data_IF_239979404530
#
_entry.id   IF_239979404530
#
_cell.length_a   1.000
_cell.length_b   1.000
_cell.length_c   1.000
_cell.angle_alpha   90.00
_cell.angle_beta   90.00
_cell.angle_gamma   90.00
#
_symmetry.space_group_name_H-M   'P 1'
#
loop_
_entity.id
_entity.type
_entity.pdbx_description
1 polymer ?
#
# COMPACT_ATOMS: atom_id res chain seq x y z
N UNK A 1 16.31 -9.38 8.51
CA UNK A 1 14.95 -9.59 9.77
C UNK A 1 13.59 -9.73 8.48
N UNK A 2 12.36 -11.18 8.98
CA UNK A 2 11.72 -11.15 7.90
C UNK A 2 11.25 -10.20 6.88
N UNK A 3 10.64 -9.87 6.03
CA UNK A 3 9.73 -9.04 5.18
C UNK A 3 8.48 -9.14 5.82
N UNK A 4 7.84 -7.96 6.97
CA UNK A 4 6.31 -8.12 7.34
C UNK A 4 5.36 -7.12 6.89
N UNK A 5 4.40 -7.64 6.56
CA UNK A 5 3.33 -6.22 5.67
C UNK A 5 2.25 -6.78 7.29
N UNK A 6 1.57 -5.17 7.61
CA UNK A 6 0.54 -5.48 8.92
C UNK A 6 -0.33 -4.57 7.86
N UNK A 7 -1.80 -5.17 7.86
CA UNK A 7 -2.69 -4.02 6.85
C UNK A 7 -3.59 -3.37 8.16
N UNK A 8 -3.61 -2.29 7.94
CA UNK A 8 -3.52 -1.04 8.85
C UNK A 8 -4.78 -0.69 8.27
N UNK A 9 -5.31 -0.48 7.18
CA UNK A 9 -6.92 -0.52 6.16
C UNK A 9 -6.69 -1.38 4.90
N UNK A 10 -7.98 -1.88 4.92
CA UNK A 10 -8.41 -3.10 3.60
C UNK A 10 -9.62 -2.19 2.72
N UNK A 11 -9.96 -1.44 3.17
CA UNK A 11 -11.16 -1.01 2.57
C UNK A 11 -11.23 -0.18 1.23
N UNK A 12 -12.29 0.02 0.61
CA UNK A 12 -12.17 0.86 -0.43
C UNK A 12 -12.39 2.10 -0.38
N UNK A 13 -12.26 3.67 -1.03
CA UNK A 13 -12.92 4.97 -0.63
C UNK A 13 -13.70 5.20 0.41
N UNK A 14 -14.80 4.30 0.57
CA UNK A 14 -15.81 4.56 1.85
C UNK A 14 -15.90 3.22 2.28
N UNK A 15 -14.75 3.19 3.51
CA UNK A 15 -14.82 2.23 4.52
C UNK A 15 -15.83 2.39 5.72
N UNK A 16 -16.47 0.76 5.82
CA UNK A 16 -17.79 1.15 7.28
C UNK A 16 -16.87 1.53 8.34
N UNK A 17 -17.87 1.65 9.41
CA UNK A 17 -17.41 2.26 10.69
C UNK A 17 -16.22 1.17 11.52
N UNK A 18 -15.61 1.59 11.69
CA UNK A 18 -14.32 0.70 12.46
C UNK A 18 -13.67 0.20 11.37
N UNK A 19 -13.47 0.67 10.21
CA UNK A 19 -12.67 -0.28 9.15
C UNK A 19 -11.59 0.80 8.41
N UNK A 20 -10.91 0.75 7.73
CA UNK A 20 -10.15 2.03 6.89
C UNK A 20 -9.64 1.48 5.83
N UNK A 21 -9.65 2.79 4.99
CA UNK A 21 -9.35 2.85 3.66
C UNK A 21 -7.84 2.21 3.43
N UNK A 22 -7.60 1.89 2.19
CA UNK A 22 -6.48 0.66 2.26
C UNK A 22 -4.74 1.64 2.71
N UNK A 23 -4.26 0.90 3.63
CA UNK A 23 -3.10 1.53 3.71
C UNK A 23 -1.84 0.50 4.59
N UNK A 24 -0.52 0.33 4.14
CA UNK A 24 0.00 -1.02 4.67
C UNK A 24 0.78 -0.34 5.39
N UNK A 25 1.48 -1.08 6.56
CA UNK A 25 2.89 -0.59 7.38
C UNK A 25 3.80 -2.31 6.72
N UNK A 26 5.04 -1.81 6.41
CA UNK A 26 5.90 -2.75 5.91
C UNK A 26 7.03 -2.42 6.73
N UNK A 27 7.59 -3.49 7.38
CA UNK A 27 8.84 -3.53 8.47
C UNK A 27 8.74 -2.74 10.03
N UNK A 28 7.31 -2.31 9.69
CA UNK A 28 7.37 -1.67 10.91
C UNK A 28 7.64 0.22 10.81
N UNK A 29 8.32 0.28 9.66
CA UNK A 29 8.96 1.89 9.32
C UNK A 29 8.64 2.78 7.90
N UNK A 30 7.75 1.49 7.30
CA UNK A 30 7.31 2.15 6.12
C UNK A 30 5.76 2.02 5.57
N UNK A 31 5.13 3.47 5.68
CA UNK A 31 4.20 3.30 4.65
C UNK A 31 3.47 2.76 3.78
N UNK A 32 2.48 2.50 2.84
CA UNK A 32 2.00 2.44 1.56
C UNK A 32 0.75 2.93 1.88
N UNK A 33 0.21 3.96 0.87
CA UNK A 33 -0.46 4.76 1.09
C UNK A 33 -0.70 5.53 2.83
N UNK A 34 -1.66 6.35 2.71
CA UNK A 34 -2.04 6.51 3.95
C UNK A 34 -3.82 7.28 4.14
N UNK A 35 -4.30 6.16 4.32
CA UNK A 35 -6.01 6.25 4.38
C UNK A 35 -6.19 7.27 5.76
N UNK A 36 -7.61 6.98 5.72
CA UNK A 36 -8.23 8.47 6.95
C UNK A 36 -7.57 8.24 8.12
N UNK A 37 -7.04 7.12 8.60
CA UNK A 37 -6.71 7.39 9.92
C UNK A 37 -4.95 6.71 10.35
N UNK A 38 -4.78 6.66 8.74
CA UNK A 38 -3.13 5.94 9.19
C UNK A 38 -2.65 6.71 10.61
N UNK A 39 -1.98 8.16 10.33
CA UNK A 39 -1.19 7.73 11.32
C UNK A 39 -2.21 7.87 13.37
N UNK A 40 -2.88 7.30 13.31
CA UNK A 40 -3.26 6.87 14.53
C UNK A 40 -3.70 5.53 14.55
N UNK A 41 -4.10 4.95 13.38
CA UNK A 41 -4.00 3.27 13.56
C UNK A 41 -2.68 2.74 13.55
N UNK A 42 -1.74 2.77 13.28
CA UNK A 42 -0.37 2.68 13.43
C UNK A 42 -0.17 2.09 15.02
N UNK A 43 -0.53 3.22 15.75
CA UNK A 43 -0.48 2.78 17.23
C UNK A 43 -1.12 1.81 17.57
N UNK A 44 -2.18 1.12 17.37
CA UNK A 44 -2.87 -0.49 17.43
C UNK A 44 -1.57 -1.27 17.05
N UNK A 45 -1.05 -1.19 15.90
CA UNK A 45 -0.11 -1.90 15.96
C UNK A 45 1.40 -2.04 16.59
N UNK A 46 1.36 -1.06 17.47
CA UNK A 46 2.59 -0.89 18.21
C UNK A 46 3.61 -0.27 18.23
N UNK A 47 3.25 0.55 17.26
CA UNK A 47 4.61 1.31 16.11
C UNK A 47 4.04 2.73 16.21
N UNK A 48 4.97 3.44 16.76
CA UNK A 48 4.72 5.46 16.92
C UNK A 48 5.30 6.16 15.57
N UNK A 49 3.95 6.76 15.41
CA UNK A 49 4.20 6.97 14.43
C UNK A 49 5.41 8.18 14.05
N UNK A 50 6.42 8.77 15.22
CA UNK A 50 7.18 9.08 14.93
C UNK A 50 8.50 7.93 14.31
N UNK A 51 8.44 6.49 14.59
CA UNK A 51 9.17 5.83 13.55
C UNK A 51 8.95 5.00 12.47
N UNK A 52 7.92 5.97 11.59
CA UNK A 52 7.95 5.97 10.60
C UNK A 52 8.77 6.55 9.75
N UNK A 53 9.59 5.98 8.55
CA UNK A 53 10.47 6.69 8.10
C UNK A 53 9.97 7.31 6.65
N UNK A 54 9.34 6.25 5.81
CA UNK A 54 9.33 6.16 4.53
C UNK A 54 7.49 6.24 4.17
N UNK A 55 7.54 6.82 3.45
CA UNK A 55 5.69 6.98 2.85
C UNK A 55 5.71 6.64 1.41
N UNK A 56 5.67 5.44 0.76
CA UNK A 56 5.50 4.96 -0.73
C UNK A 56 3.59 5.26 -0.81
N UNK A 57 3.35 6.13 -1.50
CA UNK A 57 2.31 6.56 -2.16
C UNK A 57 1.98 5.88 -3.78
N UNK A 58 0.76 5.14 -3.93
CA UNK A 58 0.80 4.45 -5.18
C UNK A 58 0.01 5.63 -6.00
N UNK A 59 -1.11 6.47 -5.39
CA UNK A 59 -1.85 7.39 -6.29
C UNK A 59 -2.20 7.94 -5.68
N UNK A 60 -2.77 9.36 -6.26
CA UNK A 60 -3.33 10.42 -5.45
C UNK A 60 -4.69 10.57 -5.71
N UNK A 61 -5.27 8.99 -5.34
CA UNK A 61 -7.02 9.75 -5.15
C UNK A 61 -6.70 9.71 -3.75
N UNK A 62 -8.34 10.74 -2.81
CA UNK A 62 -8.07 10.58 -1.80
C UNK A 62 -8.27 10.17 -0.75
N UNK A 63 -8.65 8.76 -1.12
CA UNK A 63 -8.98 7.77 -0.07
C UNK A 63 -7.59 7.32 -0.04
N UNK A 64 -5.98 7.17 -0.54
CA UNK A 64 -4.58 7.18 -0.51
C UNK A 64 -4.14 8.03 0.14
N UNK A 65 -4.61 9.34 -0.02
CA UNK A 65 -3.58 10.20 0.68
C UNK A 65 -4.30 11.57 1.69
N UNK A 66 -5.60 11.19 2.03
CA UNK A 66 -6.13 11.74 3.42
C UNK A 66 -5.42 11.99 4.64
N UNK A 67 -5.15 11.02 5.14
CA UNK A 67 -4.30 10.73 6.13
C UNK A 67 -3.20 11.40 6.30
N UNK A 68 -2.52 12.03 5.15
CA UNK A 68 -0.99 12.56 5.05
C UNK A 68 -0.72 13.72 6.01
N UNK A 69 -1.80 14.82 6.33
CA UNK A 69 -1.70 15.77 7.12
C UNK A 69 -1.60 15.52 8.30
N UNK A 70 -2.61 14.36 8.72
CA UNK A 70 -2.78 13.62 10.49
C UNK A 70 -0.89 13.00 10.45
N UNK A 71 -0.46 12.36 9.21
CA UNK A 71 0.23 11.95 9.35
C UNK A 71 1.63 12.43 9.80
N UNK A 72 1.89 13.69 8.79
CA UNK A 72 2.63 14.74 9.12
C UNK A 72 2.65 15.55 10.29
N UNK A 73 1.43 15.92 10.79
CA UNK A 73 1.61 16.44 11.96
C UNK A 73 2.10 15.44 13.28
N UNK A 74 1.79 13.95 13.12
CA UNK A 74 2.31 13.03 14.31
C UNK A 74 3.58 13.00 14.14
N UNK A 75 4.15 12.84 13.50
CA UNK A 75 5.59 12.58 12.85
C UNK A 75 6.60 13.29 13.14
N UNK A 76 5.90 14.84 13.35
CA UNK A 76 6.69 15.56 13.76
C UNK A 76 7.42 16.09 14.96
N UNK A 77 7.17 14.85 15.70
CA UNK A 77 7.43 14.68 16.89
C UNK A 77 8.57 14.08 16.63
N UNK A 78 9.19 13.41 15.38
CA UNK A 78 10.36 12.42 15.66
C UNK A 78 11.70 13.10 15.94
N UNK A 79 12.03 14.53 15.91
CA UNK A 79 13.02 14.96 16.39
C UNK A 79 13.19 15.14 17.58
N UNK A 80 12.20 15.21 18.44
CA UNK A 80 12.25 15.24 20.21
C UNK A 80 12.47 13.41 20.58
N UNK A 81 11.96 12.61 19.89
CA UNK A 81 11.53 10.93 19.88
C UNK A 81 13.79 10.85 20.14
N UNK A 82 14.35 9.98 21.36
CA UNK A 82 15.41 9.93 21.47
C UNK A 82 16.04 8.94 20.54
N UNK A 83 15.71 9.40 19.16
CA UNK A 83 16.57 8.64 17.97
C UNK A 83 16.64 9.44 17.13
N UNK A 84 18.43 9.82 16.58
CA UNK A 84 19.00 10.24 14.85
C UNK A 84 18.13 10.17 13.72
N UNK A 85 17.20 10.61 13.85
CA UNK A 85 15.91 10.48 12.49
C UNK A 85 16.33 11.31 11.79
N UNK A 86 16.71 10.96 10.53
CA UNK A 86 16.87 11.46 9.13
C UNK A 86 15.43 12.19 8.79
N UNK A 87 15.15 12.91 7.73
CA UNK A 87 13.97 13.67 6.92
C UNK A 87 13.17 12.30 6.85
N UNK A 88 11.98 12.46 6.71
CA UNK A 88 10.74 11.71 6.50
C UNK A 88 10.90 11.48 4.81
N UNK A 89 11.07 10.30 4.44
CA UNK A 89 10.89 10.63 2.77
C UNK A 89 9.71 10.04 1.86
N UNK A 90 8.99 10.65 1.35
CA UNK A 90 7.85 10.52 0.46
C UNK A 90 7.93 10.39 -0.90
N UNK A 91 7.49 8.91 -1.37
CA UNK A 91 7.76 8.23 -2.84
C UNK A 91 6.51 8.30 -3.35
N UNK A 92 6.82 8.28 -4.70
CA UNK A 92 4.90 8.13 -5.00
C UNK A 92 5.26 9.45 -6.88
N UNK A 93 3.78 9.19 -7.64
CA UNK A 93 3.61 9.89 -8.78
C UNK A 93 4.25 11.34 -8.31
N UNK A 94 4.08 12.22 -9.70
CA UNK A 94 4.61 13.54 -9.45
C UNK A 94 3.54 14.26 -9.02
N UNK A 95 1.92 13.73 -8.98
CA UNK A 95 0.71 14.31 -8.09
C UNK A 95 1.03 14.82 -7.11
N UNK A 96 2.24 13.89 -5.99
CA UNK A 96 2.37 13.69 -4.50
C UNK A 96 3.02 15.10 -4.06
N UNK A 97 3.81 15.64 -4.91
CA UNK A 97 4.15 16.99 -4.90
C UNK A 97 2.86 18.16 -4.94
N UNK A 98 1.69 18.36 -5.54
CA UNK A 98 1.03 19.48 -5.11
C UNK A 98 -0.07 18.65 -3.54
N UNK A 99 -0.24 17.53 -3.46
CA UNK A 99 -0.92 16.81 -2.34
C UNK A 99 -0.07 17.27 -1.36
N UNK A 100 0.88 17.28 -1.23
CA UNK A 100 2.21 17.49 0.15
C UNK A 100 1.93 19.09 0.54
N UNK A 101 2.08 19.59 -0.47
CA UNK A 101 1.34 21.35 -0.56
C UNK A 101 0.45 21.90 -0.21
N UNK A 102 -0.53 21.11 -0.14
CA UNK A 102 -2.01 21.02 0.27
C UNK A 102 -2.03 20.72 1.59
N UNK A 103 -1.48 18.95 1.68
CA UNK A 103 -1.51 18.81 3.42
C UNK A 103 -0.57 20.21 4.46
N UNK A 104 0.37 20.63 3.93
CA UNK A 104 1.28 21.63 4.60
C UNK A 104 0.53 22.73 4.86
N UNK A 105 -0.41 23.28 3.75
CA UNK A 105 -0.95 24.23 4.05
C UNK A 105 -2.36 24.29 4.59
N UNK A 106 -2.87 22.99 5.00
CA UNK A 106 -4.25 22.50 5.75
C UNK A 106 -3.03 22.86 7.51
N UNK A 107 -2.03 22.31 7.69
CA UNK A 107 -1.82 22.32 8.97
C UNK A 107 -1.12 23.53 9.02
N UNK A 108 -0.86 25.09 8.27
CA UNK A 108 -0.57 26.40 7.91
C UNK A 108 1.16 26.31 8.47
N UNK A 109 2.03 24.95 7.53
CA UNK A 109 3.33 25.09 8.23
C UNK A 109 4.06 26.34 7.99
N UNK A 110 3.81 26.92 7.40
CA UNK A 110 4.46 27.94 6.69
C UNK A 110 3.92 29.28 8.40
N UNK A 111 3.07 29.07 9.07
CA UNK A 111 2.91 29.75 10.16
C UNK A 111 3.59 29.22 11.44
N UNK A 112 3.61 27.68 11.56
CA UNK A 112 3.55 26.89 12.45
C UNK A 112 4.94 25.63 11.75
N UNK A 113 5.94 25.96 11.63
CA UNK A 113 6.82 24.92 10.45
C UNK A 113 6.97 23.90 11.64
N UNK A 114 7.03 23.78 13.05
CA UNK A 114 7.62 22.81 14.19
C UNK A 114 6.27 21.46 13.93
N UNK A 115 5.24 22.20 12.96
CA UNK A 115 3.96 20.97 13.12
C UNK A 115 3.48 20.38 11.69
N UNK A 116 5.36 19.80 11.01
CA UNK A 116 5.73 19.35 10.15
C UNK A 116 7.07 18.48 10.62
N UNK A 117 7.40 17.12 10.16
CA UNK A 117 8.79 17.13 9.87
C UNK A 117 9.80 17.65 9.09
N UNK A 118 10.92 17.68 8.68
CA UNK A 118 11.83 18.01 8.19
C UNK A 118 11.59 16.43 7.03
N UNK A 119 11.54 16.81 5.73
CA UNK A 119 10.24 15.61 4.72
C UNK A 119 11.34 15.94 3.40
N UNK A 120 11.81 14.55 2.31
CA UNK A 120 11.62 14.44 1.43
C UNK A 120 10.68 14.38 0.09
N UNK A 121 10.31 14.74 -0.91
CA UNK A 121 9.35 14.27 -2.06
C UNK A 121 10.56 13.65 -2.78
N UNK A 122 10.45 12.46 -3.19
CA UNK A 122 10.97 11.79 -4.22
C UNK A 122 9.79 11.26 -5.32
N UNK A 123 9.52 11.49 -6.78
CA UNK A 123 9.11 11.21 -7.65
C UNK A 123 9.85 10.10 -8.45
N UNK A 124 8.89 8.57 -8.11
CA UNK A 124 9.32 7.44 -8.64
C UNK A 124 8.94 7.00 -10.06
N UNK A 125 9.33 6.55 -11.04
CA UNK A 125 8.84 5.88 -11.99
C UNK A 125 9.06 4.94 -12.31
N UNK A 126 7.76 4.06 -13.14
CA UNK A 126 8.36 2.42 -13.73
C UNK A 126 9.82 2.21 -13.83
N UNK A 127 9.73 0.63 -13.62
CA UNK A 127 11.18 0.24 -13.86
C UNK A 127 12.20 1.15 -13.19
N UNK A 128 12.00 2.14 -12.15
CA UNK A 128 13.08 2.61 -11.15
C UNK A 128 13.11 1.05 -9.87
N UNK A 129 14.49 1.64 -9.53
CA UNK A 129 14.29 0.75 -7.80
C UNK A 129 15.17 1.42 -6.41
N UNK A 130 14.49 1.14 -5.30
CA UNK A 130 15.05 1.87 -4.25
C UNK A 130 15.31 1.34 -3.63
N UNK A 131 16.55 1.70 -2.73
CA UNK A 131 17.20 0.52 -1.66
C UNK A 131 16.98 1.41 -0.41
N UNK A 132 16.44 0.56 0.76
CA UNK A 132 16.15 0.73 2.06
C UNK A 132 16.85 -0.05 2.94
N UNK A 133 18.15 0.23 3.13
CA UNK A 133 18.94 -1.00 4.33
C UNK A 133 18.48 -2.26 3.31
N UNK A 134 18.19 -3.54 3.91
CA UNK A 134 18.15 -4.34 3.17
C UNK A 134 16.76 -5.01 2.10
N UNK A 135 16.51 -3.71 1.86
CA UNK A 135 14.45 -4.12 1.37
C UNK A 135 15.25 -3.25 -0.25
N UNK A 136 14.72 -3.94 -1.27
CA UNK A 136 14.86 -3.51 -2.49
C UNK A 136 13.64 -3.12 -2.66
N UNK A 137 13.04 -1.61 -3.32
CA UNK A 137 12.03 -1.58 -3.93
C UNK A 137 11.78 -1.21 -5.08
N UNK A 138 11.06 -2.06 -6.02
CA UNK A 138 11.02 -1.83 -6.96
C UNK A 138 9.62 -0.86 -7.33
N UNK A 139 9.38 -0.50 -9.01
CA UNK A 139 8.29 0.50 -8.73
C UNK A 139 7.53 -0.28 -10.20
N UNK A 140 6.47 -0.40 -10.03
CA UNK A 140 5.73 -0.85 -11.37
C UNK A 140 4.62 -0.13 -11.71
N UNK A 141 4.24 0.10 -13.04
CA UNK A 141 3.21 0.47 -13.41
C UNK A 141 1.52 -0.19 -13.12
N UNK A 142 0.94 0.83 -12.33
CA UNK A 142 -0.53 0.62 -12.29
C UNK A 142 -1.70 1.23 -13.49
N UNK A 143 -2.49 0.83 -13.99
CA UNK A 143 -3.44 1.36 -15.40
C UNK A 143 -4.49 1.79 -14.83
N UNK A 144 -4.58 3.11 -14.03
CA UNK A 144 -5.36 3.70 -13.28
C UNK A 144 -5.57 4.70 -14.03
N UNK A 145 -7.14 6.46 -14.12
CA UNK A 145 -6.90 7.08 -14.32
C UNK A 145 -5.87 8.18 -14.03
N UNK A 146 -5.31 7.94 -13.16
CA UNK A 146 -4.34 8.73 -12.25
C UNK A 146 -3.18 8.41 -12.55
N UNK A 147 -2.33 9.06 -12.45
CA UNK A 147 -0.28 8.56 -12.91
C UNK A 147 -0.23 7.46 -11.39
N UNK A 148 -0.37 6.37 -11.69
CA UNK A 148 -0.15 4.81 -10.81
C UNK A 148 1.12 4.16 -10.36
N UNK A 149 1.19 3.74 -9.20
CA UNK A 149 2.48 2.85 -8.95
C UNK A 149 1.83 1.88 -8.19
N UNK A 150 2.57 0.39 -8.88
CA UNK A 150 3.03 -0.44 -8.05
C UNK A 150 4.15 -0.69 -7.27
N UNK A 151 4.31 -1.12 -6.42
CA UNK A 151 5.35 -1.52 -5.63
C UNK A 151 5.30 -2.80 -5.22
N UNK A 152 6.91 -3.80 -5.80
CA UNK A 152 7.41 -4.50 -5.02
C UNK A 152 8.42 -4.45 -4.34
N UNK A 153 8.24 -4.77 -2.89
CA UNK A 153 9.45 -5.23 -1.72
C UNK A 153 10.01 -6.20 -1.82
N UNK A 154 11.12 -6.14 -1.52
CA UNK A 154 11.81 -7.56 -2.07
C UNK A 154 13.19 -7.52 -0.60
N UNK A 155 13.24 -8.55 0.72
CA UNK A 155 14.44 -8.62 1.25
C UNK A 155 15.41 -8.98 0.75
N UNK A 156 16.23 -8.37 0.48
CA UNK A 156 17.69 -9.00 -0.02
C UNK A 156 18.27 -10.03 0.36
N UNK A 157 18.02 -10.01 1.80
CA UNK A 157 19.20 -10.99 2.53
C UNK A 157 18.03 -12.42 2.29
N UNK A 158 16.63 -12.88 2.76
CA UNK A 158 15.69 -13.84 2.73
C UNK A 158 15.58 -14.14 1.90
N UNK A 159 15.49 -12.94 0.71
CA UNK A 159 14.92 -13.58 -0.58
C UNK A 159 13.38 -13.33 -0.47
N UNK A 160 12.83 -12.86 0.38
CA UNK A 160 11.35 -13.06 0.68
C UNK A 160 10.69 -11.49 -0.68
N UNK A 161 9.61 -11.79 -0.96
CA UNK A 161 8.70 -10.70 -2.02
C UNK A 161 7.62 -10.53 -1.49
N UNK A 162 6.90 -9.19 -1.43
CA UNK A 162 5.51 -8.87 -1.98
C UNK A 162 5.39 -7.74 -2.41
N UNK A 163 4.30 -7.85 -3.51
CA UNK A 163 3.91 -6.58 -4.32
C UNK A 163 2.76 -5.94 -3.90
N UNK A 164 2.25 -4.94 -3.77
CA UNK A 164 1.29 -4.15 -3.57
C UNK A 164 0.84 -3.62 -4.71
N UNK A 165 -0.33 -3.23 -5.33
CA UNK A 165 -0.95 -3.12 -6.83
C UNK A 165 -1.27 -1.97 -7.03
N UNK A 166 -1.70 -1.00 -5.24
CA UNK A 166 -2.18 0.20 -5.97
C UNK A 166 -3.49 -0.05 -6.26
N UNK A 167 -4.03 0.99 -6.84
CA UNK A 167 -5.61 0.81 -7.67
C UNK A 167 -5.30 0.55 -8.88
N UNK A 168 -6.17 -0.47 -9.92
CA UNK A 168 -5.81 -0.67 -11.40
C UNK A 168 -6.32 -1.68 -11.54
N UNK A 169 -6.89 -1.49 -12.82
CA UNK A 169 -7.59 -2.74 -13.74
C UNK A 169 -5.99 -3.78 -14.17
N UNK A 170 -6.68 -4.90 -14.59
CA UNK A 170 -5.85 -5.47 -15.32
C UNK A 170 -5.23 -5.19 -16.00
N UNK A 171 -3.62 -5.63 -16.25
CA UNK A 171 -3.05 -5.79 -17.68
C UNK A 171 -1.63 -6.70 -17.62
N UNK A 172 -1.33 -6.75 -18.63
CA UNK A 172 -0.97 -8.41 -18.88
C UNK A 172 0.98 -7.78 -18.30
N UNK A 173 1.30 -6.23 -17.84
CA UNK A 173 2.54 -5.84 -17.46
C UNK A 173 2.66 -5.60 -15.82
N UNK A 174 1.54 -6.19 -15.41
CA UNK A 174 1.34 -6.15 -13.86
C UNK A 174 1.79 -7.70 -13.75
N UNK A 175 1.09 -8.76 -14.31
CA UNK A 175 1.92 -10.21 -14.19
C UNK A 175 3.36 -10.27 -13.88
N UNK A 176 4.10 -9.99 -14.91
CA UNK A 176 5.26 -9.40 -15.35
C UNK A 176 6.01 -9.35 -14.31
N UNK A 177 5.64 -7.54 -13.67
CA UNK A 177 5.88 -7.37 -12.62
C UNK A 177 5.87 -8.07 -11.16
N UNK A 178 5.09 -8.72 -10.80
CA UNK A 178 4.21 -9.82 -9.66
C UNK A 178 4.95 -11.24 -9.94
N UNK A 179 5.85 -11.33 -11.12
CA UNK A 179 6.09 -12.62 -11.16
C UNK A 179 6.96 -13.10 -9.77
N UNK A 180 6.84 -14.14 -9.68
CA UNK A 180 7.22 -15.41 -8.60
C UNK A 180 7.15 -14.54 -7.38
N UNK A 181 6.37 -13.52 -7.22
CA UNK A 181 6.39 -13.16 -5.51
C UNK A 181 5.40 -14.09 -5.03
N UNK A 182 6.11 -14.22 -3.28
CA UNK A 182 5.44 -14.67 -2.36
C UNK A 182 3.95 -14.42 -1.63
N UNK A 183 3.92 -13.12 -1.81
CA UNK A 183 2.34 -12.22 -1.49
C UNK A 183 1.92 -11.32 -2.81
N UNK A 184 0.79 -11.17 -3.51
CA UNK A 184 0.46 -10.45 -4.32
C UNK A 184 -0.62 -10.09 -3.20
N UNK A 185 -0.54 -8.71 -3.28
CA UNK A 185 -1.66 -7.63 -2.52
C UNK A 185 -2.25 -6.77 -3.56
N UNK A 186 -3.48 -7.21 -4.01
CA UNK A 186 -4.10 -6.95 -4.89
C UNK A 186 -5.71 -6.25 -5.05
N UNK A 187 -5.80 -5.09 -5.52
CA UNK A 187 -7.33 -4.61 -5.43
C UNK A 187 -8.45 -5.32 -5.85
N UNK A 188 -9.42 -5.26 -5.43
CA UNK A 188 -10.79 -5.88 -5.92
C UNK A 188 -11.83 -5.15 -5.59
N UNK A 189 -11.73 -3.64 -6.47
CA UNK A 189 -12.96 -2.68 -5.87
C UNK A 189 -14.33 -2.59 -6.83
N UNK A 190 -13.78 -3.66 -8.21
CA UNK A 190 -15.29 -4.01 -8.56
C UNK A 190 -16.07 -4.99 -8.42
N UNK A 191 -17.57 -4.76 -8.33
CA UNK A 191 -17.81 -5.79 -8.10
C UNK A 191 -17.65 -7.23 -8.64
N UNK A 192 -17.72 -8.74 -7.80
CA UNK A 192 -17.59 -9.94 -8.94
C UNK A 192 -18.39 -9.54 -10.38
N UNK A 193 -20.02 -9.27 -9.82
CA UNK A 193 -20.86 -9.14 -11.05
C UNK A 193 -20.40 -8.44 -12.30
N UNK A 194 -19.94 -7.05 -12.21
CA UNK A 194 -19.31 -6.41 -13.13
C UNK A 194 -19.18 -6.82 -14.64
N UNK A 195 -19.94 -6.61 -15.77
CA UNK A 195 -19.63 -6.38 -17.12
C UNK A 195 -18.12 -5.64 -17.47
N UNK A 196 -17.13 -6.50 -17.94
CA UNK A 196 -15.74 -5.35 -18.21
C UNK A 196 -15.39 -4.44 -16.94
N UNK A 197 -14.38 -4.23 -17.74
CA UNK A 197 -13.34 -3.13 -17.21
C UNK A 197 -14.48 -1.36 -17.07
N UNK A 198 -14.36 -0.92 -15.92
CA UNK A 198 -15.11 -0.07 -15.86
C UNK A 198 -14.12 1.63 -16.15
N UNK A 199 -14.51 1.94 -17.59
CA UNK A 199 -13.28 2.81 -18.05
C UNK A 199 -13.25 3.74 -17.13
N UNK A 200 -14.21 4.33 -16.18
CA UNK A 200 -14.02 5.70 -15.65
C UNK A 200 -13.27 5.20 -13.98
N UNK A 201 -13.22 3.87 -13.50
CA UNK A 201 -12.57 3.64 -12.29
C UNK A 201 -11.47 3.11 -12.46
N UNK A 202 -11.50 2.14 -13.93
CA UNK A 202 -10.07 1.03 -14.30
C UNK A 202 -9.59 0.49 -12.87
N UNK A 203 -10.60 0.15 -12.02
CA UNK A 203 -10.36 -1.19 -10.65
C UNK A 203 -10.56 -2.40 -11.96
N UNK A 204 -10.03 -3.49 -10.77
CA UNK A 204 -9.83 -4.90 -10.89
C UNK A 204 -11.00 -5.39 -10.29
N UNK A 205 -11.65 -6.92 -10.86
CA UNK A 205 -12.76 -7.30 -10.11
C UNK A 205 -12.00 -8.68 -9.52
N UNK A 206 -12.06 -9.97 -8.69
CA UNK A 206 -11.87 -10.69 -7.73
C UNK A 206 -10.97 -11.42 -8.67
N UNK A 207 -12.37 -11.74 -10.55
CA UNK A 207 -11.16 -12.81 -10.77
C UNK A 207 -10.06 -12.33 -11.85
N UNK A 208 -10.01 -10.78 -11.73
CA UNK A 208 -8.90 -10.04 -12.71
C UNK A 208 -7.73 -10.16 -11.20
N UNK A 209 -7.90 -9.97 -10.02
CA UNK A 209 -6.75 -9.99 -9.47
C UNK A 209 -6.30 -11.89 -9.53
N UNK A 210 -7.27 -12.28 -9.02
CA UNK A 210 -6.76 -14.27 -9.31
C UNK A 210 -6.13 -14.38 -10.91
N UNK A 211 -6.64 -13.78 -12.07
CA UNK A 211 -5.82 -13.88 -13.10
C UNK A 211 -4.36 -13.78 -13.13
N UNK A 212 -4.23 -12.71 -12.31
CA UNK A 212 -2.99 -11.73 -12.34
C UNK A 212 -1.92 -12.96 -11.11
N UNK A 213 -2.65 -13.29 -10.13
CA UNK A 213 -2.01 -13.87 -9.60
C UNK A 213 -1.38 -15.50 -10.27
N UNK A 214 -2.28 -16.11 -10.86
CA UNK A 214 -1.94 -17.43 -12.03
C UNK A 214 -1.03 -16.94 -12.99
N UNK A 215 -0.93 -15.68 -13.10
CA UNK A 215 -0.21 -15.71 -14.38
C UNK A 215 1.08 -15.26 -13.97
N UNK A 216 1.47 -14.55 -13.19
CA UNK A 216 2.57 -13.98 -12.30
C UNK A 216 3.28 -15.03 -11.70
N UNK A 217 2.23 -16.52 -11.37
CA UNK A 217 2.97 -17.59 -10.17
C UNK A 217 3.61 -17.00 -8.49
N UNK A 218 2.33 -16.34 -9.02
CA UNK A 218 2.91 -16.16 -7.17
C UNK A 218 2.59 -17.23 -6.24
N UNK A 219 2.94 -17.15 -5.01
CA UNK A 219 2.59 -18.00 -4.10
C UNK A 219 1.09 -18.33 -3.32
N UNK A 220 0.60 -16.69 -3.26
CA UNK A 220 -0.40 -16.46 -2.70
C UNK A 220 -0.94 -15.32 -2.49
N UNK A 221 -2.35 -14.97 -2.82
CA UNK A 221 -3.25 -13.66 -3.43
C UNK A 221 -3.87 -13.02 -1.98
N UNK A 222 -3.58 -11.58 -1.83
CA UNK A 222 -4.66 -11.60 -0.74
C UNK A 222 -5.15 -9.97 -1.54
N UNK A 223 -6.82 -10.45 -1.45
CA UNK A 223 -7.38 -9.12 -1.68
C UNK A 223 -7.83 -7.98 -0.54
N UNK A 224 -7.46 -6.86 -1.33
CA UNK A 224 -7.65 -5.31 -0.60
C UNK A 224 -8.75 -4.74 -1.41
N UNK A 225 -8.99 -3.32 -1.03
CA UNK A 225 -9.69 -2.33 -1.55
C UNK A 225 -10.82 -2.90 -1.93
N UNK A 226 -11.71 -2.76 -0.95
CA UNK A 226 -13.16 -3.97 -1.13
C UNK A 226 -14.02 -3.77 -0.52
N UNK A 227 -15.37 -3.85 -0.97
CA UNK A 227 -16.79 -3.24 0.49
C UNK A 227 -16.69 -4.64 1.02
N UNK A 228 -16.42 -4.42 2.50
CA UNK A 228 -16.25 -5.34 3.53
C UNK A 228 -17.33 -6.15 3.53
N UNK A 229 -18.94 -5.58 3.17
CA UNK A 229 -19.78 -6.65 3.03
C UNK A 229 -20.52 -7.25 1.75
N UNK A 230 -19.20 -6.96 1.10
CA UNK A 230 -18.77 -8.18 -0.33
C UNK A 230 -17.53 -9.02 -0.12
N UNK A 231 -16.98 -9.40 0.99
CA UNK A 231 -15.97 -9.53 1.30
C UNK A 231 -15.95 -12.03 1.07
N UNK A 232 -17.10 -12.11 1.03
CA UNK A 232 -17.43 -13.56 1.24
C UNK A 232 -17.73 -13.80 -0.28
N UNK A 233 -18.37 -12.94 -1.47
CA UNK A 233 -18.61 -13.25 -2.59
C UNK A 233 -17.50 -12.67 -3.41
N UNK A 234 -16.44 -11.73 -3.19
CA UNK A 234 -14.97 -11.43 -3.64
C UNK A 234 -14.29 -13.12 -3.57
N UNK A 235 -14.30 -13.07 -2.40
CA UNK A 235 -13.08 -14.56 -1.93
C UNK A 235 -13.95 -15.90 -2.63
N UNK A 236 -14.67 -16.25 -3.04
CA UNK A 236 -15.50 -16.93 -3.63
C UNK A 236 -14.92 -16.95 -5.12
N UNK A 237 -14.71 -15.81 -5.53
CA UNK A 237 -15.11 -15.63 -7.05
C UNK A 237 -13.22 -15.88 -6.95
N UNK A 238 -12.72 -15.41 -6.48
CA UNK A 238 -11.21 -15.29 -6.86
C UNK A 238 -10.66 -16.37 -6.45
N UNK A 239 -11.66 -17.51 -5.89
CA UNK A 239 -10.58 -19.11 -5.48
C UNK A 239 -11.17 -19.95 -6.67
N UNK A 240 -11.90 -19.49 -7.61
CA UNK A 240 -12.41 -20.58 -8.70
C UNK A 240 -11.24 -20.06 -10.18
N UNK A 241 -10.00 -19.23 -9.73
CA UNK A 241 -9.37 -18.84 -10.81
C UNK A 241 -7.86 -19.46 -9.32
N UNK A 242 -7.51 -18.80 -8.07
CA UNK A 242 -6.71 -18.89 -8.02
C UNK A 242 -6.81 -19.59 -6.66
N UNK A 243 -6.61 -20.56 -6.00
CA UNK A 243 -7.21 -21.27 -4.66
C UNK A 243 -6.64 -20.98 -3.73
N UNK A 244 -5.23 -20.51 -3.21
CA UNK A 244 -4.48 -19.60 -2.53
C UNK A 244 -4.69 -18.37 -2.30
N UNK A 245 -6.33 -18.20 -2.50
CA UNK A 245 -6.83 -16.60 -2.27
C UNK A 245 -6.83 -16.45 -0.74
N UNK A 246 -6.84 -15.14 -0.05
CA UNK A 246 -7.61 -14.42 0.85
C UNK A 246 -8.30 -13.19 0.69
N UNK A 247 -8.67 -12.86 1.81
CA UNK A 247 -9.47 -11.51 1.77
C UNK A 247 -8.62 -11.35 2.66
N UNK A 248 -7.90 -9.94 2.97
CA UNK A 248 -7.10 -9.55 3.93
C UNK A 248 -8.31 -8.72 4.97
N UNK A 249 -8.16 -8.69 5.82
CA UNK A 249 -8.31 -7.83 7.54
C UNK A 249 -7.52 -6.62 7.98
N UNK A 250 -8.23 -5.49 8.49
CA UNK A 250 -7.28 -4.81 9.11
C UNK A 250 -6.78 -5.05 10.61
N UNK A 251 -5.66 -4.97 10.91
CA UNK A 251 -4.97 -5.80 12.02
C UNK A 251 -4.08 -7.36 11.64
N UNK A 252 -4.71 -7.69 10.73
CA UNK A 252 -3.78 -8.91 9.98
C UNK A 252 -2.52 -8.38 9.59
N UNK A 253 -1.68 -9.56 9.94
CA UNK A 253 -0.30 -9.56 9.21
C UNK A 253 0.27 -10.55 8.54
N UNK A 254 0.85 -10.47 7.39
CA UNK A 254 1.72 -11.57 6.93
C UNK A 254 3.36 -11.49 6.79
N UNK A 255 4.47 -12.27 7.83
CA UNK A 255 5.42 -12.33 7.53
C UNK A 255 5.98 -13.54 6.86
N UNK A 256 6.85 -12.76 5.26
CA UNK A 256 7.97 -13.57 4.81
C UNK A 256 9.02 -13.57 4.97
N UNK A 257 9.10 -14.88 4.95
CA UNK A 257 10.62 -15.80 6.00
C UNK A 257 11.33 -15.89 4.78
N UNK A 258 10.87 -15.94 3.43
CA UNK A 258 11.65 -16.71 1.80
C UNK A 258 10.72 -17.15 1.45
N UNK A 259 11.44 -17.13 0.14
CA UNK A 259 10.63 -17.92 -1.41
C UNK A 259 9.17 -19.00 -0.80
N UNK A 260 8.40 -18.85 -0.85
CA UNK A 260 7.25 -20.00 -0.82
C UNK A 260 6.82 -19.68 0.77
N UNK A 261 7.22 -19.10 1.29
CA UNK A 261 7.32 -18.85 2.89
C UNK A 261 6.47 -17.99 3.74
N UNK A 262 5.17 -17.44 3.71
CA UNK A 262 4.13 -16.99 4.04
C UNK A 262 3.68 -17.51 5.30
N UNK A 263 3.86 -16.29 6.11
CA UNK A 263 2.81 -17.32 7.81
C UNK A 263 1.53 -15.54 7.63
N UNK A 264 0.66 -16.06 7.80
CA UNK A 264 -0.23 -15.03 8.26
C UNK A 264 -0.52 -15.11 9.99
N UNK A 265 -0.84 -14.06 10.66
CA UNK A 265 -0.48 -13.86 12.11
C UNK A 265 -1.95 -12.75 11.94
#
# INVERSE_FOLDING_TARGET
MALEVAFIGVSSAYPSDGEESTCFLVNGDILVDVGFNAGISVQALGVAPTDIDHIFITHCHHDHVIGLPGVLFLNSKRAAADREAGPLHLYGPQDLTPVTSAALAFLQADRYPQVVPEHEIHHVYPDESIEIGDLRVDVGRAFHPLDARSYRFTDTVTRGSVVITGDTAYHEGLAEFAKDCDVLIHEAAAPPTASGINQRYLHSRPQDAARVAQESSTSSLALVHYQTDQAAAMLSRAKEGFPNTRVARKGQRVKILGPGQAAWV
#
